data_IF_741194504377
#
_entry.id   IF_741194504377
#
_cell.length_a   1.000
_cell.length_b   1.000
_cell.length_c   1.000
_cell.angle_alpha   90.00
_cell.angle_beta   90.00
_cell.angle_gamma   90.00
#
_symmetry.space_group_name_H-M   'P 1'
#
loop_
_entity.id
_entity.type
_entity.pdbx_description
1 polymer ?
#
# COMPACT_ATOMS: atom_id res chain seq x y z
N UNK A 1 -16.29 -16.29 -1.69
CA UNK A 1 -16.51 -14.79 -2.23
C UNK A 1 -16.25 -13.98 -1.10
N UNK A 2 -15.16 -12.84 -1.82
CA UNK A 2 -14.41 -11.44 -0.81
C UNK A 2 -15.43 -10.70 -1.09
N UNK A 3 -15.90 -9.76 -0.01
CA UNK A 3 -16.14 -8.62 -0.26
C UNK A 3 -14.88 -7.42 0.15
N UNK A 4 -14.73 -6.44 -1.37
CA UNK A 4 -14.30 -5.63 -1.04
C UNK A 4 -14.67 -4.11 -0.69
N UNK A 5 -13.89 -3.85 -0.15
CA UNK A 5 -14.05 -1.99 0.41
C UNK A 5 -12.99 -1.22 -0.18
N UNK A 6 -13.58 -0.47 -0.95
CA UNK A 6 -12.43 0.57 -1.41
C UNK A 6 -12.28 1.56 -0.53
N UNK A 7 -11.31 1.77 0.43
CA UNK A 7 -10.93 3.12 1.60
C UNK A 7 -9.93 3.74 1.28
N UNK A 8 -9.72 5.21 1.71
CA UNK A 8 -8.99 6.05 1.63
C UNK A 8 -7.26 5.57 1.99
N UNK A 9 -6.12 5.60 0.88
CA UNK A 9 -5.31 4.43 1.05
C UNK A 9 -5.13 2.96 0.61
N UNK A 10 -6.41 2.36 0.59
CA UNK A 10 -6.36 0.91 0.12
C UNK A 10 -7.81 0.40 -0.28
N UNK A 11 -7.40 -0.90 -0.17
CA UNK A 11 -8.64 -1.96 -0.14
C UNK A 11 -8.66 -2.76 1.30
N UNK A 12 -9.43 -2.86 1.71
CA UNK A 12 -10.28 -3.67 2.87
C UNK A 12 -10.80 -5.25 2.09
N UNK A 13 -10.42 -6.14 2.00
CA UNK A 13 -10.76 -7.30 2.35
C UNK A 13 -11.60 -8.06 3.11
N UNK A 14 -13.00 -8.56 3.19
CA UNK A 14 -13.46 -9.24 4.00
C UNK A 14 -13.59 -10.71 3.51
N UNK A 15 -13.49 -11.73 4.56
CA UNK A 15 -14.08 -13.07 4.11
C UNK A 15 -14.53 -13.93 4.91
N UNK A 16 -14.83 -15.02 5.04
CA UNK A 16 -15.35 -15.55 5.72
C UNK A 16 -14.40 -17.26 5.82
N UNK A 17 -14.16 -17.65 7.13
CA UNK A 17 -13.03 -18.76 7.30
C UNK A 17 -12.94 -19.58 6.23
N UNK A 18 -13.67 -19.79 5.39
CA UNK A 18 -14.35 -21.12 4.71
C UNK A 18 -13.91 -20.84 3.35
N UNK A 19 -12.94 -19.32 3.05
CA UNK A 19 -12.89 -18.68 2.22
C UNK A 19 -11.50 -18.08 2.10
N UNK A 20 -11.08 -18.15 3.10
CA UNK A 20 -9.90 -17.74 3.24
C UNK A 20 -8.36 -19.02 2.51
N UNK A 21 -7.77 -18.33 1.69
CA UNK A 21 -7.01 -19.03 1.09
C UNK A 21 -5.67 -19.83 1.83
N UNK A 22 -5.18 -20.83 1.41
CA UNK A 22 -4.45 -21.57 1.77
C UNK A 22 -3.42 -20.79 3.17
N UNK A 23 -2.57 -19.95 2.48
CA UNK A 23 -1.81 -19.21 2.46
C UNK A 23 -2.44 -17.85 4.05
N UNK A 24 -3.77 -17.51 3.59
CA UNK A 24 -4.04 -16.73 5.12
C UNK A 24 -4.89 -17.77 6.41
N UNK A 25 -4.90 -19.06 5.71
CA UNK A 25 -5.34 -19.98 6.56
C UNK A 25 -3.83 -20.39 8.05
N UNK A 26 -2.97 -20.53 6.84
CA UNK A 26 -1.79 -20.81 7.88
C UNK A 26 -0.96 -19.65 8.10
N UNK A 27 -1.66 -18.25 8.59
CA UNK A 27 -1.27 -17.20 8.29
C UNK A 27 -0.08 -16.40 8.40
N UNK A 28 0.49 -16.66 6.91
CA UNK A 28 1.85 -16.44 6.18
C UNK A 28 1.37 -14.83 5.44
N UNK A 29 0.15 -14.52 5.72
CA UNK A 29 -0.50 -13.45 5.81
C UNK A 29 -1.31 -12.69 6.78
N UNK A 30 -0.61 -11.32 6.77
CA UNK A 30 -1.37 -10.55 7.94
C UNK A 30 -3.16 -11.06 8.02
N UNK A 31 -3.98 -11.55 8.58
CA UNK A 31 -5.58 -11.37 8.53
C UNK A 31 -6.17 -10.90 9.95
N UNK A 32 -6.43 -10.33 10.33
CA UNK A 32 -7.28 -9.73 11.64
C UNK A 32 -8.84 -10.36 11.43
N UNK A 33 -9.13 -11.30 12.59
CA UNK A 33 -10.27 -12.09 12.94
C UNK A 33 -11.30 -11.35 14.01
N UNK A 34 -12.58 -10.75 13.10
CA UNK A 34 -13.28 -10.06 13.87
C UNK A 34 -14.78 -11.02 13.99
N UNK A 35 -15.15 -11.83 14.81
CA UNK A 35 -16.03 -12.37 15.10
C UNK A 35 -15.95 -13.83 13.98
N UNK A 36 -16.56 -14.04 13.02
CA UNK A 36 -17.07 -15.10 12.25
C UNK A 36 -16.11 -14.49 10.74
N UNK A 37 -16.01 -13.31 10.53
CA UNK A 37 -14.92 -12.77 9.70
C UNK A 37 -13.67 -12.19 9.48
N UNK A 38 -12.94 -11.97 8.44
CA UNK A 38 -11.47 -12.45 8.53
C UNK A 38 -10.99 -10.92 7.49
N UNK A 39 -10.55 -10.10 8.06
CA UNK A 39 -10.01 -8.99 7.22
C UNK A 39 -8.95 -8.92 7.03
N UNK A 40 -8.22 -8.70 5.79
CA UNK A 40 -7.09 -8.33 5.03
C UNK A 40 -6.79 -6.76 4.46
N UNK A 41 -5.91 -6.29 4.89
CA UNK A 41 -5.83 -4.70 4.45
C UNK A 41 -4.73 -5.09 2.82
N UNK A 42 -5.01 -4.11 1.77
CA UNK A 42 -4.16 -4.03 1.04
C UNK A 42 -4.09 -2.43 0.69
N UNK A 43 -2.75 -1.77 1.16
CA UNK A 43 -2.85 -1.13 0.87
C UNK A 43 -2.77 -0.29 -0.27
N UNK A 44 -2.94 0.98 -0.64
CA UNK A 44 -2.84 1.30 -2.32
C UNK A 44 -1.92 2.37 -2.59
N UNK A 45 -0.95 2.22 -1.71
CA UNK A 45 0.31 3.47 -1.21
C UNK A 45 1.08 3.28 -2.24
N UNK A 46 0.62 3.73 -3.84
CA UNK A 46 1.78 3.98 -4.77
C UNK A 46 2.34 5.55 -3.98
N UNK A 47 3.63 4.80 -3.42
CA UNK A 47 4.42 6.07 -3.10
C UNK A 47 4.27 7.53 -3.55
N UNK A 48 4.06 8.50 -2.93
CA UNK A 48 3.96 9.45 -3.33
C UNK A 48 5.78 9.33 -3.96
N UNK A 49 5.98 9.36 -5.55
CA UNK A 49 6.87 9.45 -6.18
C UNK A 49 7.12 10.84 -5.98
N UNK A 50 7.80 11.40 -4.76
CA UNK A 50 8.11 12.97 -4.56
C UNK A 50 9.21 12.96 -5.68
N UNK A 51 9.15 13.27 -6.87
CA UNK A 51 9.74 13.86 -7.45
C UNK A 51 9.78 15.81 -7.24
N UNK A 52 10.78 15.90 -6.39
CA UNK A 52 12.05 17.54 -6.94
C UNK A 52 10.49 18.38 -6.05
N UNK A 53 11.07 18.83 -5.12
CA UNK A 53 10.57 20.18 -4.68
C UNK A 53 11.65 20.82 -3.40
N UNK A 54 12.88 21.21 -4.11
CA UNK A 54 13.74 21.21 -3.46
C UNK A 54 15.40 21.66 -4.10
N UNK A 55 15.43 22.17 -4.87
CA UNK A 55 16.22 23.21 -5.60
C UNK A 55 16.70 24.28 -5.63
N UNK A 56 17.37 24.67 -4.67
CA UNK A 56 18.01 26.25 -5.18
C UNK A 56 19.22 26.39 -4.70
N UNK A 57 20.19 25.57 -5.40
CA UNK A 57 21.84 26.30 -5.33
C UNK A 57 22.40 26.46 -7.09
N UNK A 58 22.44 27.38 -7.59
CA UNK A 58 22.83 28.37 -7.15
C UNK A 58 23.15 29.06 -8.82
N UNK A 59 22.55 30.19 -9.02
CA UNK A 59 23.10 30.53 -10.61
C UNK A 59 24.34 31.15 -11.31
N UNK A 60 25.43 31.35 -9.54
CA UNK A 60 26.51 31.47 -10.17
C UNK A 60 27.65 30.65 -10.43
N UNK A 61 27.32 29.08 -10.68
CA UNK A 61 28.49 28.46 -11.32
C UNK A 61 28.92 28.33 -12.77
N UNK A 62 30.53 29.09 -12.80
CA UNK A 62 30.89 29.31 -13.90
C UNK A 62 30.98 27.92 -14.81
N UNK A 63 30.59 28.57 -16.19
CA UNK A 63 30.79 27.14 -17.21
C UNK A 63 32.63 27.56 -17.43
N UNK A 64 33.29 26.47 -17.22
CA UNK A 64 34.65 26.04 -18.12
C UNK A 64 34.01 26.79 -19.29
N UNK A 65 34.80 27.40 -20.31
CA UNK A 65 35.07 27.93 -21.49
C UNK A 65 36.22 27.69 -21.82
N UNK A 66 35.91 27.21 -23.16
CA UNK A 66 35.64 26.60 -24.84
C UNK A 66 36.38 25.50 -24.73
#
# INVERSE_FOLDING_TARGET
>A
MAVRIRLPGGTLKVKIYRELRARERERRIPVVKIGSVYLSWWSNSRRPLNNEAGAPDDPDRPQPAP
#
